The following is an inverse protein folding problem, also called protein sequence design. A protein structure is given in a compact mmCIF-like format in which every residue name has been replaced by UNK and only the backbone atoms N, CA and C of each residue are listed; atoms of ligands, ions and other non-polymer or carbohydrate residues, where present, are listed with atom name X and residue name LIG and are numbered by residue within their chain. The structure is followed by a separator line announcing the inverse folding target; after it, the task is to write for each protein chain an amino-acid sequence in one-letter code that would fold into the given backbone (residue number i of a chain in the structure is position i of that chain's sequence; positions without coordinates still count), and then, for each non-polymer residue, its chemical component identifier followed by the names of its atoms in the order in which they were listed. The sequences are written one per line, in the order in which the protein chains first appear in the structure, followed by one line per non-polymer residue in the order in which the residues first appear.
data_IF_292080972444
#
_entry.id   IF_292080972444
#
_cell.length_a   1.000
_cell.length_b   1.000
_cell.length_c   1.000
_cell.angle_alpha   90.00
_cell.angle_beta   90.00
_cell.angle_gamma   90.00
#
_symmetry.space_group_name_H-M   'P 1'
#
loop_
_entity.id
_entity.type
_entity.pdbx_description
1 polymer ?
#
# COMPACT_ATOMS: atom_id res chain seq x y z
N UNK A 1 -16.71 16.78 -21.16
CA UNK A 1 -16.31 17.59 -21.96
C UNK A 1 -17.14 16.81 -23.69
N UNK A 2 -17.33 17.30 -24.28
CA UNK A 2 -18.20 16.64 -25.30
C UNK A 2 -16.80 15.88 -25.81
N UNK A 3 -17.28 14.10 -26.46
CA UNK A 3 -16.41 13.40 -26.82
C UNK A 3 -15.81 12.68 -25.82
N UNK A 4 -16.10 12.94 -23.99
CA UNK A 4 -15.39 12.28 -23.23
C UNK A 4 -16.39 11.25 -22.19
N UNK A 5 -16.29 9.79 -22.98
CA UNK A 5 -17.13 8.86 -21.71
C UNK A 5 -15.86 7.69 -20.87
N UNK A 6 -16.99 7.08 -20.14
CA UNK A 6 -16.66 6.53 -19.06
C UNK A 6 -16.62 4.60 -19.42
N UNK A 7 -15.99 3.75 -19.41
CA UNK A 7 -16.17 2.50 -20.20
C UNK A 7 -17.50 1.75 -18.90
N UNK A 8 -17.58 0.87 -18.53
CA UNK A 8 -17.85 -0.16 -17.36
C UNK A 8 -17.23 0.02 -15.54
N UNK A 9 -17.77 -0.43 -14.90
CA UNK A 9 -17.25 -0.88 -13.40
C UNK A 9 -16.52 -1.61 -13.62
N UNK A 10 -15.29 -2.01 -13.53
CA UNK A 10 -13.87 -2.95 -13.40
C UNK A 10 -14.52 -3.90 -11.85
N UNK A 11 -14.88 -5.25 -12.18
CA UNK A 11 -15.31 -5.92 -10.82
C UNK A 11 -13.83 -6.34 -10.36
N UNK A 12 -13.59 -6.11 -9.25
CA UNK A 12 -11.99 -6.15 -8.76
C UNK A 12 -12.25 -7.31 -7.08
N UNK A 13 -11.31 -7.55 -7.07
CA UNK A 13 -11.24 -8.53 -5.72
C UNK A 13 -11.12 -7.20 -4.98
N UNK A 14 -10.39 -6.54 -4.18
CA UNK A 14 -10.25 -5.80 -2.92
C UNK A 14 -10.54 -3.74 -3.81
N UNK A 15 -10.49 -2.62 -2.96
CA UNK A 15 -10.90 -1.85 -3.45
C UNK A 15 -12.20 -0.94 -3.83
N UNK A 16 -12.86 -1.99 -3.61
CA UNK A 16 -14.25 -2.08 -4.30
C UNK A 16 -15.17 -0.94 -4.33
N UNK A 17 -14.74 0.03 -3.47
CA UNK A 17 -15.41 1.75 -3.01
C UNK A 17 -14.60 2.59 -4.09
N UNK A 18 -13.73 2.49 -4.82
CA UNK A 18 -12.93 2.83 -5.64
C UNK A 18 -13.13 2.68 -7.29
N UNK A 19 -14.05 3.46 -7.68
CA UNK A 19 -14.48 2.77 -9.17
C UNK A 19 -13.41 3.29 -10.11
N UNK A 20 -13.21 2.11 -10.91
CA UNK A 20 -12.35 1.89 -12.10
C UNK A 20 -13.11 1.41 -13.18
N UNK A 21 -12.30 2.47 -14.06
CA UNK A 21 -12.87 2.68 -15.78
C UNK A 21 -12.14 2.78 -16.44
N UNK A 22 -12.12 2.03 -17.93
CA UNK A 22 -11.33 3.17 -18.87
C UNK A 22 -12.42 4.77 -19.28
N UNK A 23 -11.61 5.10 -19.58
CA UNK A 23 -11.77 6.87 -19.92
C UNK A 23 -11.33 6.69 -21.48
N UNK A 24 -12.41 7.31 -22.21
CA UNK A 24 -11.81 7.19 -23.73
C UNK A 24 -12.15 8.41 -24.03
N UNK A 25 -11.62 8.98 -25.16
CA UNK A 25 -11.70 10.53 -25.66
C UNK A 25 -12.06 10.07 -27.17
N UNK A 26 -13.05 10.73 -27.68
CA UNK A 26 -13.24 10.77 -29.40
C UNK A 26 -13.71 12.41 -29.39
N UNK A 27 -12.09 12.53 -30.57
CA UNK A 27 -12.69 14.26 -31.12
C UNK A 27 -12.92 15.18 -29.39
N UNK A 28 -12.46 14.81 -28.17
CA UNK A 28 -12.74 15.68 -26.89
C UNK A 28 -11.93 16.94 -27.14
N UNK A 29 -12.72 17.94 -27.93
CA UNK A 29 -12.08 19.30 -27.49
C UNK A 29 -11.93 19.76 -26.17
N UNK A 30 -10.74 20.24 -25.72
CA UNK A 30 -10.43 21.11 -24.25
C UNK A 30 -10.10 22.58 -24.72
N UNK A 31 -10.39 23.44 -23.83
CA UNK A 31 -9.27 24.58 -24.02
C UNK A 31 -8.31 24.17 -23.46
N UNK A 32 -6.90 25.20 -24.61
CA UNK A 32 -5.40 25.69 -24.23
C UNK A 32 -5.20 25.93 -23.03
N UNK A 33 -6.20 26.51 -22.22
CA UNK A 33 -6.11 26.86 -20.77
C UNK A 33 -6.14 26.15 -19.65
N UNK A 34 -6.41 25.17 -20.14
CA UNK A 34 -6.32 23.58 -19.41
C UNK A 34 -5.22 22.90 -19.52
N UNK A 35 -4.58 23.56 -20.21
CA UNK A 35 -2.82 22.73 -20.46
C UNK A 35 -1.72 23.07 -18.78
N UNK A 36 -2.04 21.81 -18.22
CA UNK A 36 -1.17 21.85 -17.33
C UNK A 36 0.53 21.60 -17.77
N UNK A 37 1.30 22.84 -17.09
CA UNK A 37 2.81 22.84 -17.53
C UNK A 37 3.23 23.33 -18.51
N UNK A 38 3.81 22.76 -19.75
CA UNK A 38 4.61 22.67 -20.38
C UNK A 38 4.14 22.04 -21.96
N UNK A 39 3.66 22.18 -22.43
CA UNK A 39 3.92 21.67 -24.42
C UNK A 39 4.88 20.40 -24.23
N UNK A 40 4.33 19.41 -24.43
CA UNK A 40 5.71 17.96 -24.40
C UNK A 40 6.04 18.09 -23.37
N UNK A 41 5.97 18.35 -22.38
CA UNK A 41 6.86 18.38 -20.91
C UNK A 41 5.74 17.17 -20.36
N UNK A 42 4.61 16.96 -20.29
CA UNK A 42 3.67 15.89 -19.94
C UNK A 42 4.27 14.29 -19.02
N UNK A 43 5.26 13.63 -19.87
CA UNK A 43 5.34 12.90 -19.20
C UNK A 43 6.41 13.12 -18.12
N UNK A 44 7.22 14.35 -17.83
CA UNK A 44 8.07 14.33 -17.10
C UNK A 44 7.61 14.72 -15.82
N UNK A 45 5.92 15.39 -16.21
CA UNK A 45 5.10 15.76 -14.79
C UNK A 45 4.88 14.80 -13.72
N UNK A 46 4.28 13.62 -15.18
CA UNK A 46 3.51 12.29 -14.29
C UNK A 46 4.61 11.97 -13.53
N UNK A 47 5.97 11.49 -14.41
CA UNK A 47 7.26 10.95 -13.56
C UNK A 47 7.53 11.74 -12.15
N UNK A 48 7.20 12.95 -12.41
CA UNK A 48 8.21 13.45 -10.90
C UNK A 48 6.79 14.18 -9.71
N UNK A 49 5.60 13.26 -10.06
CA UNK A 49 4.84 12.96 -9.07
C UNK A 49 4.72 11.50 -8.84
N UNK A 50 5.45 10.56 -9.25
CA UNK A 50 5.54 9.70 -8.97
C UNK A 50 6.36 8.61 -6.80
N UNK A 51 7.46 10.09 -7.18
CA UNK A 51 8.03 10.03 -5.43
C UNK A 51 6.47 10.13 -4.24
N UNK A 52 5.75 10.74 -4.63
CA UNK A 52 4.96 11.17 -3.71
C UNK A 52 4.36 10.39 -3.70
N UNK A 53 3.52 9.54 -4.96
CA UNK A 53 2.53 8.53 -5.10
C UNK A 53 2.95 7.66 -4.42
N UNK A 54 4.54 7.18 -4.35
CA UNK A 54 4.96 5.88 -3.91
C UNK A 54 5.01 6.02 -2.26
N UNK A 55 4.86 7.06 -1.25
CA UNK A 55 5.09 7.74 -0.12
C UNK A 55 3.27 7.29 0.24
N UNK A 56 2.78 8.27 -0.71
CA UNK A 56 1.47 7.74 -0.52
C UNK A 56 1.16 5.92 -0.35
N UNK A 57 1.86 5.40 -1.46
CA UNK A 57 0.85 3.90 -1.20
C UNK A 57 1.79 3.04 0.18
N UNK A 58 3.05 3.55 0.58
CA UNK A 58 3.70 3.15 1.46
C UNK A 58 3.29 3.97 2.94
N UNK A 59 2.90 4.51 3.08
CA UNK A 59 1.57 5.18 3.94
C UNK A 59 0.58 4.12 4.56
N UNK A 60 -0.33 3.93 3.19
CA UNK A 60 -1.14 2.94 3.30
C UNK A 60 -1.06 1.56 3.42
N UNK A 61 0.16 1.48 2.95
CA UNK A 61 1.02 0.05 3.48
C UNK A 61 1.40 -0.24 4.85
N UNK A 62 1.74 0.55 5.15
CA UNK A 62 2.15 0.91 7.04
C UNK A 62 0.52 0.76 7.63
N UNK A 63 -0.07 1.89 7.41
CA UNK A 63 -1.29 1.82 7.75
C UNK A 63 -2.29 0.15 8.30
N UNK A 64 -2.11 -0.09 6.74
CA UNK A 64 -3.01 -1.24 7.19
C UNK A 64 -1.83 -2.67 7.75
N UNK A 65 -0.94 -2.68 7.81
CA UNK A 65 0.19 -3.74 8.56
C UNK A 65 -0.06 -3.40 10.26
N UNK A 66 -0.22 -2.61 10.30
CA UNK A 66 -0.29 -1.39 11.74
C UNK A 66 -2.13 -1.84 12.00
N UNK A 67 -3.28 -1.78 11.22
CA UNK A 67 -4.70 -1.74 11.57
C UNK A 67 -4.80 -3.80 11.87
N UNK A 68 -4.37 -4.53 10.69
CA UNK A 68 -4.05 -5.68 10.88
C UNK A 68 -3.82 -6.63 12.31
N UNK A 69 -2.39 -5.53 12.21
CA UNK A 69 -2.03 -6.07 13.57
C UNK A 69 -2.82 -5.70 14.85
N UNK A 70 -3.33 -4.56 15.25
CA UNK A 70 -4.50 -4.25 16.32
C UNK A 70 -5.60 -5.34 16.00
N UNK A 71 -6.19 -5.49 14.85
CA UNK A 71 -7.51 -6.25 15.10
C UNK A 71 -6.72 -8.26 15.20
N UNK A 72 -5.97 -8.11 15.16
CA UNK A 72 -5.00 -9.82 15.49
C UNK A 72 -4.44 -9.57 17.62
N UNK A 73 -4.52 -8.69 17.33
CA UNK A 73 -4.08 -8.14 18.92
C UNK A 73 -5.45 -8.19 19.80
N UNK A 74 -6.49 -7.32 19.53
CA UNK A 74 -7.70 -7.52 20.24
C UNK A 74 -8.53 -8.66 20.38
N UNK A 75 -8.74 -9.28 19.23
CA UNK A 75 -8.98 -10.45 18.70
C UNK A 75 -8.37 -11.94 19.40
N UNK A 76 -7.09 -11.68 19.76
CA UNK A 76 -6.07 -12.74 20.31
C UNK A 76 -5.93 -12.59 22.17
N UNK A 77 -6.89 -11.32 22.57
CA UNK A 77 -6.99 -10.92 24.12
C UNK A 77 -8.23 -11.48 24.07
N UNK A 78 -9.29 -11.80 23.60
CA UNK A 78 -10.97 -11.78 23.69
C UNK A 78 -11.31 -13.83 23.54
N UNK A 79 -10.53 -13.79 22.31
CA UNK A 79 -10.64 -15.55 22.23
C UNK A 79 -10.12 -16.49 22.97
N UNK A 80 -10.60 -17.32 23.46
CA UNK A 80 -10.04 -18.14 24.40
C UNK A 80 -10.25 -19.74 23.79
N UNK A 81 -9.29 -20.55 23.84
CA UNK A 81 -8.93 -22.08 23.66
C UNK A 81 -8.30 -22.32 24.74
N UNK A 82 -8.46 -23.90 24.78
CA UNK A 82 -7.46 -24.79 26.17
C UNK A 82 -8.03 -24.08 27.17
N UNK A 83 -8.90 -23.38 27.62
CA UNK A 83 -9.25 -22.39 28.63
C UNK A 83 -8.37 -21.21 29.42
N UNK A 84 -7.65 -20.29 28.65
CA UNK A 84 -6.98 -19.42 28.52
C UNK A 84 -7.26 -18.78 27.03
N UNK A 85 -6.86 -17.36 27.23
CA UNK A 85 -6.34 -16.12 25.80
C UNK A 85 -5.63 -16.83 24.34
N UNK A 86 -6.03 -17.15 24.05
CA UNK A 86 -5.25 -17.27 22.56
C UNK A 86 -4.11 -16.62 22.29
N UNK A 87 -4.14 -15.54 22.97
CA UNK A 87 -2.81 -14.44 23.37
C UNK A 87 -1.48 -15.05 24.15
N UNK A 88 -2.04 -15.89 25.21
CA UNK A 88 -1.06 -16.75 25.63
C UNK A 88 -0.74 -17.70 24.94
N UNK A 89 -0.51 -18.64 23.96
CA UNK A 89 -0.32 -19.49 23.29
C UNK A 89 1.28 -18.80 22.18
N UNK A 90 2.10 -19.07 22.57
CA UNK A 90 3.62 -19.33 22.24
C UNK A 90 3.10 -18.58 20.35
N UNK A 91 2.29 -19.69 19.66
CA UNK A 91 2.60 -19.30 18.41
C UNK A 91 1.82 -18.34 17.81
N UNK A 92 1.07 -17.82 18.81
CA UNK A 92 0.37 -16.75 18.84
C UNK A 92 0.95 -15.49 19.00
N UNK A 93 2.09 -15.48 19.92
CA UNK A 93 2.39 -14.34 20.42
C UNK A 93 3.60 -14.02 19.24
N UNK A 94 4.28 -15.34 18.84
CA UNK A 94 5.52 -14.99 17.84
C UNK A 94 5.10 -14.05 16.86
N UNK A 95 3.72 -14.61 16.40
CA UNK A 95 3.21 -14.26 15.49
C UNK A 95 3.06 -12.79 15.16
N UNK A 96 2.22 -12.06 16.52
CA UNK A 96 1.97 -11.06 17.00
C UNK A 96 3.39 -10.28 16.82
N UNK A 97 4.67 -10.38 17.58
CA UNK A 97 5.48 -9.88 17.18
C UNK A 97 6.23 -9.40 16.35
N UNK A 98 6.33 -10.42 15.45
CA UNK A 98 6.67 -10.39 14.19
C UNK A 98 5.77 -9.20 13.04
N UNK A 99 4.31 -9.67 13.24
CA UNK A 99 3.22 -8.41 12.79
C UNK A 99 3.23 -6.83 13.31
N UNK A 100 3.71 -6.76 14.39
CA UNK A 100 4.44 -5.42 15.14
C UNK A 100 5.34 -5.15 14.67
N UNK A 101 6.71 -5.70 14.47
CA UNK A 101 7.96 -5.08 13.74
C UNK A 101 7.93 -5.08 12.80
N UNK A 102 7.15 -5.59 11.74
CA UNK A 102 6.86 -4.98 9.92
C UNK A 102 5.94 -4.09 10.30
N UNK A 103 5.02 -3.64 10.74
CA UNK A 103 4.17 -2.29 11.02
C UNK A 103 5.20 -1.03 11.28
N UNK A 104 6.03 -1.54 12.71
CA UNK A 104 7.12 -0.34 12.73
C UNK A 104 8.15 -0.13 11.98
N UNK A 105 8.45 -1.33 11.29
CA UNK A 105 9.91 -1.06 10.63
C UNK A 105 9.05 -0.18 9.20
N UNK A 106 7.73 -0.61 8.64
CA UNK A 106 7.19 -0.08 7.86
C UNK A 106 6.96 1.45 8.16
N UNK A 107 6.43 1.93 9.23
CA UNK A 107 6.07 3.28 9.39
C UNK A 107 7.34 4.41 9.64
N UNK A 108 8.72 3.91 10.08
CA UNK A 108 9.59 4.45 10.32
C UNK A 108 10.25 4.21 8.69
N UNK A 109 10.42 3.29 7.93
CA UNK A 109 10.96 3.65 6.12
C UNK A 109 10.07 4.70 5.90
N UNK A 110 8.83 5.03 6.02
CA UNK A 110 7.50 6.28 5.38
C UNK A 110 8.09 7.08 5.69
N UNK A 111 8.04 7.41 7.45
CA UNK A 111 8.55 9.03 7.72
C UNK A 111 10.33 9.09 7.45
N UNK A 112 10.75 8.18 6.90
CA UNK A 112 11.99 8.89 6.63
C UNK A 112 12.24 8.98 4.68
N UNK A 113 11.38 8.44 3.98
CA UNK A 113 11.33 8.96 2.86
C UNK A 113 10.22 10.31 2.86
N UNK A 114 9.19 10.66 3.58
CA UNK A 114 8.28 11.73 3.68
C UNK A 114 9.23 12.71 3.95
N UNK A 115 9.86 12.55 5.28
CA UNK A 115 10.95 13.95 5.57
C UNK A 115 11.70 14.06 5.06
N UNK A 116 12.51 13.73 3.79
CA UNK A 116 13.12 13.61 2.96
C UNK A 116 12.64 14.95 1.75
N UNK A 117 11.02 14.26 1.25
CA UNK A 117 10.55 14.56 0.40
C UNK A 117 10.36 16.36 0.62
N UNK A 118 9.66 16.40 1.77
CA UNK A 118 9.50 17.91 2.48
C UNK A 118 10.44 18.79 2.69
N UNK A 119 11.71 18.12 2.88
CA UNK A 119 13.08 19.00 2.52
C UNK A 119 13.35 19.38 1.29
N UNK A 120 12.47 18.93 0.22
CA UNK A 120 13.00 19.07 -1.03
C UNK A 120 14.43 17.90 -1.64
N UNK A 121 15.02 17.10 -0.70
CA UNK A 121 15.46 16.46 -1.07
C UNK A 121 15.67 15.17 -1.74
N UNK A 122 16.41 14.90 -2.82
CA UNK A 122 16.11 13.78 -3.63
C UNK A 122 16.00 12.39 -2.36
N UNK A 123 14.86 11.59 -2.97
CA UNK A 123 14.38 10.78 -2.37
C UNK A 123 13.61 9.41 -2.99
N UNK A 124 13.79 9.17 -4.07
CA UNK A 124 13.85 7.67 -5.24
C UNK A 124 14.04 6.98 -4.23
N UNK A 125 15.44 6.46 -3.70
CA UNK A 125 15.87 5.22 -3.03
C UNK A 125 14.53 5.05 -1.97
N UNK A 126 14.85 6.28 -0.97
CA UNK A 126 13.48 6.04 0.20
C UNK A 126 12.35 5.98 -0.09
N UNK A 127 11.55 6.41 -0.61
CA UNK A 127 10.46 6.21 -1.43
C UNK A 127 9.93 4.95 -2.19
N UNK A 128 11.09 3.94 -2.60
CA UNK A 128 11.04 3.28 -3.25
C UNK A 128 11.47 1.83 -2.43
N UNK A 129 12.27 1.80 -0.91
CA UNK A 129 12.21 1.56 0.03
C UNK A 129 11.21 1.24 1.03
N UNK A 130 10.65 2.57 1.12
CA UNK A 130 9.09 2.77 1.89
C UNK A 130 8.07 2.03 1.14
N UNK A 131 7.94 2.24 -0.17
CA UNK A 131 6.77 1.27 -0.75
C UNK A 131 6.63 0.08 -0.97
N UNK A 132 8.01 -0.67 -1.15
CA UNK A 132 8.41 -1.91 -1.30
C UNK A 132 8.02 -2.42 -0.07
N UNK A 133 8.53 -2.09 1.18
CA UNK A 133 8.78 -2.90 2.89
C UNK A 133 7.25 -2.81 3.14
N UNK A 134 6.55 -1.51 3.04
CA UNK A 134 5.13 -1.23 3.48
C UNK A 134 4.11 -2.26 3.09
N UNK A 135 4.43 -2.23 1.51
CA UNK A 135 3.48 -2.46 1.21
C UNK A 135 3.16 -4.41 1.10
N UNK A 136 4.58 -5.46 1.41
CA UNK A 136 4.88 -6.55 1.75
C UNK A 136 4.79 -7.08 2.61
N UNK A 137 4.52 -5.86 3.81
CA UNK A 137 4.33 -5.65 5.28
C UNK A 137 2.65 -5.80 5.38
N UNK A 138 1.91 -4.93 4.49
CA UNK A 138 0.41 -5.26 4.44
C UNK A 138 -0.16 -6.50 4.46
N UNK A 139 0.64 -7.08 3.31
CA UNK A 139 0.12 -8.19 2.83
C UNK A 139 0.11 -9.27 4.04
N UNK A 140 1.48 -9.26 4.16
CA UNK A 140 1.79 -10.52 5.21
C UNK A 140 1.42 -10.65 6.74
N UNK A 141 0.91 -9.15 7.25
CA UNK A 141 0.00 -8.79 8.48
C UNK A 141 -1.34 -9.12 8.23
N UNK A 142 -1.76 -8.92 7.15
CA UNK A 142 -3.34 -8.95 6.49
C UNK A 142 -3.52 -10.99 6.49
N UNK A 143 -2.30 -11.66 6.12
CA UNK A 143 -2.29 -13.14 6.21
C UNK A 143 -2.20 -13.69 7.41
N UNK A 144 -1.22 -12.92 8.41
CA UNK A 144 -0.82 -13.49 9.61
C UNK A 144 -1.91 -13.22 10.50
N UNK A 145 -2.69 -11.91 10.79
CA UNK A 145 -4.12 -11.67 11.50
C UNK A 145 -5.29 -12.36 10.58
N UNK A 146 -5.35 -13.25 9.34
CA UNK A 146 -6.59 -14.09 9.58
C UNK A 146 -5.92 -15.50 10.25
N UNK A 147 -4.72 -15.93 9.95
CA UNK A 147 -4.06 -17.00 10.60
C UNK A 147 -4.71 -16.89 12.08
N UNK A 148 -4.58 -16.03 13.11
CA UNK A 148 -4.69 -15.44 14.05
C UNK A 148 -6.64 -15.61 14.09
N UNK A 149 -7.47 -14.98 13.39
CA UNK A 149 -8.56 -15.04 13.24
C UNK A 149 -9.23 -16.45 13.19
N UNK A 150 -8.64 -17.26 12.44
CA UNK A 150 -9.17 -18.77 11.92
C UNK A 150 -9.93 -18.31 11.09
N UNK A 151 -11.19 -19.89 11.35
CA UNK A 151 -12.24 -19.83 10.48
C UNK A 151 -13.27 -18.33 10.35
N UNK A 152 -13.23 -17.54 11.31
CA UNK A 152 -13.89 -16.07 11.47
C UNK A 152 -13.04 -15.44 10.59
N UNK A 153 -11.90 -15.66 9.95
CA UNK A 153 -11.32 -14.60 8.92
C UNK A 153 -12.34 -15.05 8.27
N UNK A 154 -12.49 -16.05 7.75
CA UNK A 154 -13.04 -16.14 6.24
C UNK A 154 -14.54 -15.38 6.10
N UNK A 155 -15.35 -15.00 6.83
CA UNK A 155 -16.31 -14.14 7.24
C UNK A 155 -16.79 -12.64 6.77
N UNK A 156 -17.73 -12.41 6.06
CA UNK A 156 -17.45 -10.72 6.22
C UNK A 156 -17.80 -10.07 7.38
N UNK A 157 -18.47 -10.84 8.19
CA UNK A 157 -18.54 -10.26 9.17
C UNK A 157 -17.51 -9.57 10.40
N UNK A 158 -16.41 -9.84 10.04
CA UNK A 158 -14.79 -9.65 10.56
C UNK A 158 -14.38 -8.81 9.07
N UNK A 159 -13.72 -7.57 9.48
CA UNK A 159 -13.26 -6.69 8.63
C UNK A 159 -11.60 -7.07 7.89
N UNK A 160 -11.17 -8.36 8.54
CA UNK A 160 -9.49 -8.55 8.31
C UNK A 160 -10.11 -9.20 7.06
N UNK A 161 -10.66 -9.81 6.84
CA UNK A 161 -10.77 -10.48 4.88
C UNK A 161 -10.65 -9.17 4.31
N UNK A 162 -11.39 -8.37 4.75
CA UNK A 162 -10.93 -6.66 3.34
C UNK A 162 -9.81 -6.76 3.72
N UNK A 163 -9.29 -6.68 4.67
CA UNK A 163 -7.35 -6.16 4.54
C UNK A 163 -7.03 -7.43 3.81
N UNK A 164 -6.88 -8.31 3.64
CA UNK A 164 -6.36 -9.21 2.99
C UNK A 164 -6.64 -9.11 1.38
N UNK A 165 -7.66 -8.74 0.89
CA UNK A 165 -8.28 -8.52 -0.61
C UNK A 165 -7.21 -6.96 -1.18
N UNK A 166 -7.86 -6.22 -0.21
CA UNK A 166 -7.01 -5.00 -0.47
C UNK A 166 -5.93 -4.63 -0.45
N UNK A 167 -4.64 -5.34 0.46
CA UNK A 167 -3.29 -5.46 0.78
C UNK A 167 -3.05 -5.47 -0.87
N UNK A 168 -3.26 -6.54 -1.99
CA UNK A 168 -2.18 -7.03 -2.44
C UNK A 168 -1.92 -5.59 -3.88
N UNK A 169 -2.81 -4.74 -3.87
CA UNK A 169 -3.39 -3.80 -4.67
C UNK A 169 -1.81 -2.84 -4.44
N UNK A 170 -1.83 -2.88 -3.31
CA UNK A 170 -0.33 -1.88 -2.74
C UNK A 170 0.92 -2.55 -3.25
N UNK A 171 0.93 -3.14 -3.52
CA UNK A 171 2.30 -4.11 -4.17
C UNK A 171 2.21 -3.92 -5.82
N UNK A 172 1.45 -3.85 -6.15
CA UNK A 172 0.92 -3.31 -8.03
C UNK A 172 0.92 -1.81 -8.62
N UNK A 173 0.24 -1.31 -7.63
CA UNK A 173 0.15 -0.25 -7.48
C UNK A 173 1.05 1.08 -7.46
N UNK A 174 1.01 1.89 -8.43
CA UNK A 174 2.26 3.47 -8.53
C UNK A 174 3.68 2.84 -8.21
N UNK A 175 3.88 1.74 -9.32
CA UNK A 175 5.16 0.89 -10.10
C UNK A 175 5.20 -0.48 -9.14
N UNK A 176 5.19 -1.63 -9.53
CA UNK A 176 5.38 -2.76 -9.20
C UNK A 176 6.41 -3.44 -8.26
N UNK A 177 6.33 -3.73 -6.96
CA UNK A 177 7.59 -3.92 -6.28
C UNK A 177 8.48 -4.54 -6.58
N UNK A 178 8.46 -5.45 -8.17
CA UNK A 178 9.97 -5.70 -8.94
C UNK A 178 10.52 -4.26 -8.99
N UNK A 179 9.59 -3.14 -10.03
CA UNK A 179 10.01 -2.07 -10.11
C UNK A 179 10.74 -1.61 -9.43
N UNK A 180 10.20 -1.57 -8.38
CA UNK A 180 10.97 -0.32 -7.12
C UNK A 180 12.13 -1.06 -6.67
N UNK A 181 12.30 -2.06 -6.71
CA UNK A 181 13.81 -3.39 -6.50
C UNK A 181 14.48 -2.81 -7.65
N UNK A 182 14.32 -2.60 -8.74
CA UNK A 182 15.09 -1.93 -9.85
C UNK A 182 15.47 -0.74 -9.33
N UNK A 183 14.92 0.01 -9.02
CA UNK A 183 15.05 1.46 -8.53
C UNK A 183 15.99 1.85 -7.42
N UNK A 184 15.43 0.68 -6.57
CA UNK A 184 16.40 0.71 -5.19
C UNK A 184 17.73 0.14 -5.42
N UNK A 185 18.03 -0.74 -6.28
CA UNK A 185 19.31 -0.97 -6.80
C UNK A 185 20.23 -0.18 -7.79
N UNK A 186 19.44 0.53 -8.62
CA UNK A 186 19.99 1.53 -9.49
C UNK A 186 20.25 2.89 -8.46
N UNK A 187 19.82 3.55 -7.97
CA UNK A 187 19.66 4.66 -6.72
C UNK A 187 20.91 3.87 -5.85
N UNK A 188 21.19 3.05 -5.29
CA UNK A 188 22.33 2.52 -4.18
C UNK A 188 23.33 2.47 -5.09
N UNK A 189 23.60 1.81 -6.84
CA UNK A 189 25.06 1.79 -7.38
C UNK A 189 25.05 3.48 -7.77
N UNK A 190 24.21 4.46 -8.00
CA UNK A 190 24.92 5.65 -8.47
C UNK A 190 24.87 6.52 -7.00
N UNK A 191 24.70 6.49 -5.64
CA UNK A 191 25.11 7.15 -4.70
C UNK A 191 26.57 5.93 -4.44
N UNK A 192 27.28 5.35 -4.81
CA UNK A 192 28.57 4.45 -4.31
C UNK A 192 29.53 5.14 -5.38
N UNK A 193 28.91 6.05 -6.81
CA UNK A 193 29.84 5.85 -7.55
C UNK A 193 30.30 8.08 -7.66
#
# INVERSE_FOLDING_TARGET
AEGLSFGGLEQKMGWKSQPTRQVQFDNCDVSAANLIGEEGKGFQQVAGGLELGRINIAARGAGMAKGATNMALHYAMERKTFGKAIAEHQAIQLKLAEMSTRAAAAELLVHQAADKFDRRERCDLEAGQAKFFASEAAVQNSLDAMRVFGGYSYSPEYEIERFYRDAPLLCIGEGTNEIQRMIIAKQMVARAS
#
